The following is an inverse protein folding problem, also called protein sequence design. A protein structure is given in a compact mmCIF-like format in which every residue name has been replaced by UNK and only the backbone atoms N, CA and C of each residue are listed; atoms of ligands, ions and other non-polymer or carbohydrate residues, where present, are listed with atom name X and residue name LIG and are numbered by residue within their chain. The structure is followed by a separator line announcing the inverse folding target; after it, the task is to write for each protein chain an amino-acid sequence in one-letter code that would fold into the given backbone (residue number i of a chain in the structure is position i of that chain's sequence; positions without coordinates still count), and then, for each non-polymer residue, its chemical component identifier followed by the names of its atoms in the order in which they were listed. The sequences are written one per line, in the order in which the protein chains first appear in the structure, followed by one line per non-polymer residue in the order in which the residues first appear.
data_IF_312822331936
#
_entry.id   IF_312822331936
#
_cell.length_a   1.000
_cell.length_b   1.000
_cell.length_c   1.000
_cell.angle_alpha   90.00
_cell.angle_beta   90.00
_cell.angle_gamma   90.00
#
_symmetry.space_group_name_H-M   'P 1'
#
loop_
_entity.id
_entity.type
_entity.pdbx_description
1 polymer ?
#
# COMPACT_ATOMS: atom_id res chain seq x y z
N UNK A 1 15.37 7.59 -1.07
CA UNK A 1 14.53 6.94 -1.71
C UNK A 1 14.30 5.75 -0.89
N UNK A 2 12.92 5.50 -0.47
CA UNK A 2 12.63 4.25 -0.01
C UNK A 2 13.37 2.43 -0.75
N UNK A 3 13.12 1.67 -0.46
CA UNK A 3 13.39 0.63 -0.32
C UNK A 3 12.35 -0.16 -0.27
N UNK A 4 12.13 -1.26 -1.05
CA UNK A 4 10.90 -2.12 -0.77
C UNK A 4 10.20 -2.20 0.70
N UNK A 5 11.54 -3.05 1.04
CA UNK A 5 10.51 -3.26 2.96
C UNK A 5 10.32 -1.84 3.53
N UNK A 6 10.91 -1.02 3.65
CA UNK A 6 10.62 0.21 4.04
C UNK A 6 9.68 0.62 3.34
N UNK A 7 9.09 0.67 2.08
CA UNK A 7 7.65 0.86 1.39
C UNK A 7 6.69 -0.06 2.06
N UNK A 8 6.99 -1.49 2.28
CA UNK A 8 6.03 -1.91 2.69
C UNK A 8 5.46 -1.80 4.87
N UNK A 9 7.01 -1.78 5.11
CA UNK A 9 6.62 -1.01 6.52
C UNK A 9 5.59 -0.17 6.68
N UNK A 10 5.82 1.02 5.55
CA UNK A 10 5.32 2.20 5.38
C UNK A 10 3.67 1.86 5.62
N UNK A 11 3.12 1.35 4.11
CA UNK A 11 2.08 1.08 4.03
C UNK A 11 1.14 -0.13 5.26
N UNK A 12 2.20 -1.09 5.85
CA UNK A 12 1.61 -1.81 6.74
C UNK A 12 1.17 -1.28 7.98
N UNK A 13 1.82 -0.10 8.26
CA UNK A 13 1.49 0.50 9.72
C UNK A 13 1.15 1.57 9.64
N UNK A 14 0.64 2.07 8.22
CA UNK A 14 -1.12 2.68 7.48
C UNK A 14 -2.09 2.25 7.84
N UNK A 15 -1.91 1.66 7.31
CA UNK A 15 -3.34 0.55 7.12
C UNK A 15 -4.02 0.38 8.53
N UNK A 16 -2.62 -0.37 9.19
CA UNK A 16 -3.12 -0.78 10.38
C UNK A 16 -3.65 0.39 11.13
N UNK A 17 -3.22 1.21 11.35
CA UNK A 17 -3.44 2.42 12.35
C UNK A 17 -4.99 3.07 11.56
N UNK A 18 -4.85 3.29 10.24
CA UNK A 18 -6.31 4.32 10.18
C UNK A 18 -7.34 2.89 9.82
N UNK A 19 -7.29 1.54 10.28
CA UNK A 19 -8.11 0.88 10.20
C UNK A 19 -9.84 0.67 9.50
N UNK A 20 -9.43 1.55 8.60
CA UNK A 20 -10.62 1.70 7.42
C UNK A 20 -10.26 1.62 5.98
N UNK A 21 -11.04 1.52 5.29
CA UNK A 21 -10.96 1.64 3.67
C UNK A 21 -10.46 3.29 3.53
N UNK A 22 -9.96 3.83 2.56
CA UNK A 22 -9.92 4.90 1.83
C UNK A 22 -10.79 4.44 0.58
N UNK A 23 -12.02 5.05 0.67
CA UNK A 23 -13.11 5.07 -0.40
C UNK A 23 -13.92 6.04 -0.64
N UNK A 24 -14.60 6.39 -1.31
CA UNK A 24 -15.28 7.08 -2.01
C UNK A 24 -17.51 7.08 -1.86
N UNK A 25 -17.73 7.90 -1.84
CA UNK A 25 -19.62 7.69 -1.98
C UNK A 25 -19.90 6.51 -2.77
N UNK A 26 -19.45 5.99 -3.64
CA UNK A 26 -19.68 4.54 -4.32
C UNK A 26 -19.19 3.79 -3.66
N UNK A 27 -18.55 3.49 -2.36
CA UNK A 27 -17.70 2.37 -1.91
C UNK A 27 -15.91 1.68 -3.22
N UNK A 28 -15.27 3.28 -3.70
CA UNK A 28 -14.60 3.02 -4.92
C UNK A 28 -13.60 3.27 -4.08
N UNK A 29 -11.89 2.54 -4.07
CA UNK A 29 -10.88 3.02 -3.56
C UNK A 29 -10.30 4.41 -4.21
N UNK A 30 -9.85 5.26 -2.89
CA UNK A 30 -9.44 6.87 -3.15
C UNK A 30 -8.09 6.50 -2.88
N UNK A 31 -7.42 7.56 -3.41
CA UNK A 31 -5.85 7.90 -2.77
C UNK A 31 -6.14 8.83 -1.09
N UNK A 32 -6.83 9.45 -1.74
CA UNK A 32 -7.46 10.43 -0.54
C UNK A 32 -8.97 10.20 -0.52
N UNK A 33 -9.49 9.63 0.32
CA UNK A 33 -10.97 9.20 0.62
C UNK A 33 -11.42 9.88 1.39
N UNK A 34 -11.96 9.94 1.95
CA UNK A 34 -13.24 10.65 3.57
C UNK A 34 -12.55 10.99 4.70
N UNK A 35 -12.71 11.99 5.43
CA UNK A 35 -12.43 12.13 6.44
C UNK A 35 -11.18 12.05 6.62
N UNK A 36 -9.97 12.44 5.50
CA UNK A 36 -8.37 12.54 5.54
C UNK A 36 -7.89 10.89 5.47
N UNK A 37 -8.53 9.89 5.26
CA UNK A 37 -8.31 8.63 4.79
C UNK A 37 -7.37 8.91 3.77
N UNK A 38 -6.32 7.53 3.79
CA UNK A 38 -5.79 7.38 2.51
C UNK A 38 -5.77 5.41 2.08
N UNK A 39 -5.39 5.41 1.16
CA UNK A 39 -5.44 4.17 0.33
C UNK A 39 -3.89 3.49 0.36
N UNK A 40 -3.90 2.55 0.36
CA UNK A 40 -2.33 1.83 0.45
C UNK A 40 -1.25 2.53 -0.47
N UNK A 41 -1.88 3.01 -1.65
CA UNK A 41 -0.94 4.14 -2.62
C UNK A 41 -1.04 5.00 -2.21
N UNK A 42 -2.35 6.05 -1.55
CA UNK A 42 -2.36 7.08 -1.27
C UNK A 42 -1.21 7.50 -0.07
N UNK A 43 -1.25 6.93 0.79
CA UNK A 43 0.03 6.85 1.71
C UNK A 43 1.79 7.17 1.79
N UNK A 44 1.48 6.77 0.82
CA UNK A 44 3.30 6.68 -0.09
C UNK A 44 3.06 8.20 -0.70
N UNK A 45 2.37 8.67 -0.96
CA UNK A 45 2.07 10.10 -1.70
C UNK A 45 2.17 11.40 -0.98
N UNK A 46 3.44 12.08 -0.69
CA UNK A 46 3.56 13.44 0.01
C UNK A 46 2.59 14.52 -0.80
N UNK A 47 2.20 14.75 0.47
CA UNK A 47 1.14 15.93 0.14
C UNK A 47 0.99 17.10 -1.13
N UNK A 48 2.41 17.50 -1.08
CA UNK A 48 2.84 18.43 -1.94
C UNK A 48 3.07 18.13 -3.36
N UNK A 49 2.90 16.76 -3.18
CA UNK A 49 2.25 16.01 -4.67
C UNK A 49 1.61 15.64 -4.81
N UNK A 50 0.11 15.63 -4.32
CA UNK A 50 -0.92 14.78 -4.37
C UNK A 50 -1.89 15.82 -5.55
N UNK A 51 -2.60 15.56 -6.46
CA UNK A 51 -3.61 16.18 -6.99
C UNK A 51 -4.98 15.39 -7.53
N UNK A 52 -5.87 16.10 -6.62
CA UNK A 52 -7.46 15.34 -7.81
C UNK A 52 -7.28 14.86 -8.82
N UNK A 53 -6.38 15.10 -9.62
CA UNK A 53 -6.39 14.19 -11.43
C UNK A 53 -5.65 12.93 -11.09
N UNK A 54 -5.07 12.45 -9.93
CA UNK A 54 -4.40 11.55 -9.56
C UNK A 54 -5.45 10.53 -8.87
N UNK A 55 -6.20 10.57 -8.73
CA UNK A 55 -7.76 9.50 -8.28
C UNK A 55 -7.97 9.52 -9.75
N UNK A 56 -8.57 8.07 -9.63
CA UNK A 56 -8.96 7.16 -10.81
C UNK A 56 -7.67 6.84 -11.55
N UNK A 57 -6.86 6.79 -11.11
CA UNK A 57 -5.04 6.39 -11.48
C UNK A 57 -4.81 5.04 -10.83
N UNK A 58 -5.35 3.75 -11.29
CA UNK A 58 -5.01 2.52 -10.28
C UNK A 58 -3.39 2.28 -10.51
N UNK A 59 -2.62 1.86 -9.86
CA UNK A 59 -1.19 0.84 -9.98
C UNK A 59 -1.37 0.17 -10.86
N UNK A 60 -2.60 -0.91 -11.22
CA UNK A 60 -2.27 -2.26 -11.84
C UNK A 60 -1.87 -1.69 -13.16
N UNK A 61 -2.68 -0.21 -13.90
CA UNK A 61 -2.61 -0.24 -15.17
C UNK A 61 -1.17 0.54 -15.72
N UNK A 62 0.12 1.04 -15.06
CA UNK A 62 1.23 1.43 -14.99
C UNK A 62 2.10 0.86 -15.49
N UNK A 63 1.76 -0.75 -15.39
CA UNK A 63 3.08 -1.70 -15.74
C UNK A 63 3.91 -1.07 -16.95
N UNK A 64 3.42 -0.85 -18.08
CA UNK A 64 2.87 -0.25 -19.37
C UNK A 64 3.21 0.88 -19.89
N UNK A 65 2.96 2.40 -18.53
CA UNK A 65 3.32 3.49 -18.65
C UNK A 65 4.03 4.22 -18.04
N UNK A 66 5.13 4.16 -18.28
CA UNK A 66 6.28 4.70 -17.21
C UNK A 66 6.40 6.32 -17.27
N UNK A 67 5.19 6.90 -17.82
CA UNK A 67 5.14 8.67 -17.66
C UNK A 67 4.02 9.14 -17.08
N UNK A 68 3.33 8.03 -16.54
CA UNK A 68 1.73 8.02 -15.59
C UNK A 68 1.88 9.29 -14.78
N UNK A 69 0.93 10.18 -14.41
CA UNK A 69 0.86 10.75 -13.26
C UNK A 69 1.10 10.59 -11.46
N UNK A 70 0.76 8.83 -11.66
CA UNK A 70 0.57 8.71 -10.62
C UNK A 70 2.18 8.17 -10.17
N UNK A 71 2.61 7.51 -10.87
CA UNK A 71 4.44 6.87 -11.15
C UNK A 71 4.76 8.32 -10.88
N UNK A 72 4.78 9.53 -11.54
CA UNK A 72 5.80 10.66 -11.20
C UNK A 72 5.19 11.06 -9.84
N UNK A 73 4.29 10.89 -9.27
CA UNK A 73 4.32 11.50 -7.72
C UNK A 73 4.73 10.76 -6.99
N UNK A 74 4.50 8.90 -6.80
CA UNK A 74 5.25 8.10 -6.51
C UNK A 74 7.02 8.54 -6.62
N UNK A 75 7.79 9.01 -7.28
CA UNK A 75 8.64 9.00 -7.73
C UNK A 75 9.18 10.13 -6.93
N UNK A 76 8.73 11.43 -7.27
CA UNK A 76 8.87 12.67 -6.04
C UNK A 76 8.61 12.22 -4.49
N UNK A 77 7.37 11.58 -4.60
CA UNK A 77 7.62 10.79 -2.73
C UNK A 77 8.87 10.40 -2.46
N UNK A 78 9.58 9.87 -3.06
CA UNK A 78 10.74 8.96 -2.71
C UNK A 78 10.97 7.38 -3.06
N UNK A 79 9.44 7.09 -3.97
CA UNK A 79 9.63 5.83 -4.44
C UNK A 79 9.50 5.32 -5.70
N UNK A 80 10.20 4.84 -5.97
CA UNK A 80 11.34 4.08 -7.32
C UNK A 80 10.30 3.49 -7.62
N UNK A 81 9.43 3.57 -8.68
CA UNK A 81 8.43 2.42 -9.34
C UNK A 81 9.24 2.01 -10.48
N UNK A 82 10.30 1.38 -10.98
CA UNK A 82 10.94 0.93 -11.76
C UNK A 82 11.29 -0.43 -11.76
N UNK A 83 11.08 -1.15 -10.66
CA UNK A 83 11.39 -2.60 -10.47
C UNK A 83 9.57 -3.20 -10.46
N UNK A 84 9.67 -4.15 -11.58
CA UNK A 84 8.67 -5.05 -11.61
C UNK A 84 8.18 -5.62 -10.02
N UNK A 85 9.52 -6.23 -9.12
CA UNK A 85 9.00 -6.05 -8.06
C UNK A 85 8.09 -5.57 -7.24
N UNK A 86 8.48 -4.36 -7.31
CA UNK A 86 8.06 -3.31 -6.34
C UNK A 86 6.70 -2.92 -7.08
N UNK A 87 6.41 -3.11 -8.37
CA UNK A 87 5.06 -2.59 -8.89
C UNK A 87 4.09 -3.73 -8.31
N UNK A 88 4.52 -5.17 -8.23
CA UNK A 88 3.51 -6.28 -7.38
C UNK A 88 3.40 -6.45 -5.93
N UNK A 89 4.13 -5.57 -5.66
CA UNK A 89 3.69 -5.49 -3.83
C UNK A 89 3.21 -4.33 -3.83
N UNK A 90 3.20 -3.19 -4.79
CA UNK A 90 2.47 -2.23 -4.17
C UNK A 90 0.87 -3.03 -5.15
N UNK A 91 0.39 -3.31 -5.53
CA UNK A 91 -0.77 -4.10 -6.44
C UNK A 91 -0.91 -5.16 -5.34
N UNK A 92 -0.66 -5.89 -4.59
CA UNK A 92 -0.75 -7.29 -3.94
C UNK A 92 -1.29 -5.78 -2.19
N UNK A 93 -0.84 -5.35 -2.39
CA UNK A 93 -0.85 -4.26 -0.62
C UNK A 93 -2.43 -3.43 -1.34
N UNK A 94 -2.52 -2.88 -2.40
CA UNK A 94 -3.76 -2.92 -2.70
C UNK A 94 -5.04 -4.09 -3.07
N UNK A 95 -4.63 -5.09 -3.44
CA UNK A 95 -5.41 -6.43 -3.22
C UNK A 95 -6.05 -6.97 -1.78
N UNK A 96 -5.34 -6.21 -1.03
CA UNK A 96 -5.56 -6.54 0.29
C UNK A 96 -5.97 -5.16 0.84
N UNK A 97 -5.82 -3.88 1.01
CA UNK A 97 -7.27 -3.11 1.04
C UNK A 97 -8.31 -3.31 1.02
N UNK A 98 -8.64 -3.39 -0.36
CA UNK A 98 -9.68 -3.54 -1.55
C UNK A 98 -10.45 -4.70 -0.82
N UNK A 99 -9.92 -5.39 -1.07
CA UNK A 99 -10.67 -7.31 -1.43
C UNK A 99 -10.91 -7.45 0.04
N UNK A 100 -10.36 -7.88 1.28
CA UNK A 100 -9.70 -8.16 2.58
C UNK A 100 -10.83 -7.76 3.55
N UNK A 101 -11.81 -8.16 4.81
CA UNK A 101 -11.98 -7.39 5.72
C UNK A 101 -11.00 -6.61 6.14
N UNK A 102 -11.24 -5.67 7.00
CA UNK A 102 -9.95 -5.14 7.54
C UNK A 102 -9.76 -5.84 8.93
N UNK A 103 -10.50 -6.59 9.41
CA UNK A 103 -10.11 -7.40 10.75
C UNK A 103 -9.25 -8.47 9.76
N UNK A 104 -9.02 -8.55 8.77
CA UNK A 104 -7.97 -9.66 8.11
C UNK A 104 -6.97 -9.19 7.28
N UNK A 105 -6.57 -7.77 7.50
CA UNK A 105 -5.13 -7.09 7.25
C UNK A 105 -4.00 -7.31 7.85
N UNK A 106 -4.26 -7.69 9.51
CA UNK A 106 -2.70 -8.32 10.15
C UNK A 106 -2.28 -9.34 9.58
N UNK A 107 -3.66 -10.23 9.80
CA UNK A 107 -2.82 -11.74 9.10
C UNK A 107 -2.59 -12.07 7.94
N UNK A 108 -2.70 -10.88 6.81
CA UNK A 108 -2.56 -10.98 5.67
C UNK A 108 -1.34 -10.12 4.91
N UNK A 109 -1.09 -9.04 5.58
CA UNK A 109 -0.15 -8.45 5.78
C UNK A 109 1.13 -8.83 6.11
N UNK A 110 1.32 -9.86 7.36
CA UNK A 110 1.93 -10.69 7.87
C UNK A 110 2.71 -11.75 6.86
N UNK A 111 1.41 -12.45 6.34
CA UNK A 111 1.97 -13.28 5.20
C UNK A 111 2.48 -12.81 4.11
N UNK A 112 1.90 -11.76 3.44
CA UNK A 112 2.44 -10.95 2.18
C UNK A 112 3.80 -10.46 2.63
N UNK A 113 3.97 -9.72 3.91
CA UNK A 113 6.07 -9.47 4.10
C UNK A 113 6.64 -10.90 4.52
N UNK A 114 5.95 -12.08 4.53
CA UNK A 114 7.27 -13.55 4.85
C UNK A 114 6.96 -13.53 3.57
N UNK A 115 6.20 -13.52 2.38
CA UNK A 115 6.29 -13.88 1.03
C UNK A 115 7.33 -13.12 0.21
N UNK A 116 7.34 -11.79 0.63
CA UNK A 116 8.70 -11.25 0.28
C UNK A 116 10.58 -11.19 0.71
N UNK A 117 9.84 -11.97 2.11
CA UNK A 117 11.09 -11.97 2.89
C UNK A 117 11.54 -10.62 3.70
N UNK A 118 10.51 -9.74 3.95
CA UNK A 118 10.48 -8.58 5.14
C UNK A 118 10.00 -8.75 6.26
N UNK A 119 9.61 -10.13 6.58
CA UNK A 119 9.35 -10.22 8.11
C UNK A 119 9.83 -12.16 8.24
N UNK A 120 10.56 -11.93 9.39
CA UNK A 120 11.50 -13.32 9.53
C UNK A 120 10.25 -14.14 9.97
N UNK A 121 10.28 -16.22 9.81
CA UNK A 121 9.54 -16.77 10.45
C UNK A 121 9.80 -16.54 11.81
N UNK A 122 10.39 -16.29 12.15
CA UNK A 122 10.77 -16.42 14.00
C UNK A 122 9.72 -15.57 15.09
N UNK A 123 8.81 -14.60 14.18
CA UNK A 123 7.83 -14.26 15.40
C UNK A 123 6.59 -15.24 15.68
N UNK A 124 6.74 -16.35 15.39
CA UNK A 124 5.78 -17.52 15.39
C UNK A 124 5.69 -18.64 16.78
N UNK A 125 6.99 -18.48 17.72
CA UNK A 125 6.97 -19.32 18.62
C UNK A 125 7.28 -18.70 19.89
N UNK A 126 6.43 -18.83 20.74
CA UNK A 126 6.17 -17.93 22.35
C UNK A 126 4.99 -17.79 22.65
N UNK A 127 4.07 -18.55 22.93
CA UNK A 127 2.80 -18.78 23.31
C UNK A 127 2.39 -20.24 23.90
N UNK A 128 3.19 -20.93 24.67
CA UNK A 128 2.64 -22.30 25.42
C UNK A 128 3.64 -22.61 26.37
N UNK A 129 3.89 -22.32 27.66
CA UNK A 129 3.66 -23.57 28.93
C UNK A 129 3.48 -23.08 30.31
N UNK A 130 2.51 -22.64 31.12
CA UNK A 130 2.18 -22.87 31.80
C UNK A 130 3.14 -22.52 33.31
#
# INVERSE_FOLDING_TARGET
MLDDCAIFERVRCHMLAQQAVSEDETGSCCLRGYQGRKCAIGCLIREEYYHPALEQLGISYFQNYPDSPLLQALAASGVNVRSRPLIDLLIELEDIHDGCAVSDWPSRLERLGREHGFVDDTAGCELATA
#
